data_IF_332800783725
#
_entry.id   IF_332800783725
#
_cell.length_a   1.000
_cell.length_b   1.000
_cell.length_c   1.000
_cell.angle_alpha   90.00
_cell.angle_beta   90.00
_cell.angle_gamma   90.00
#
_symmetry.space_group_name_H-M   'P 1'
#
loop_
_entity.id
_entity.type
_entity.pdbx_description
1 polymer ?
#
# COMPACT_ATOMS: atom_id res chain seq x y z
N UNK A 1 -5.18 -14.23 -14.04
CA UNK A 1 -5.37 -14.93 -12.87
C UNK A 1 -4.61 -14.09 -12.05
N UNK A 2 -3.35 -14.04 -12.11
CA UNK A 2 -2.59 -13.46 -10.98
C UNK A 2 -3.21 -11.93 -11.22
N UNK A 3 -3.00 -11.03 -12.32
CA UNK A 3 -3.38 -9.58 -11.96
C UNK A 3 -4.50 -9.55 -11.91
N UNK A 4 -5.39 -9.99 -12.51
CA UNK A 4 -7.01 -9.97 -12.26
C UNK A 4 -7.10 -10.32 -10.34
N UNK A 5 -6.61 -11.41 -9.77
CA UNK A 5 -6.67 -11.28 -8.54
C UNK A 5 -5.91 -10.13 -7.47
N UNK A 6 -4.61 -9.51 -7.83
CA UNK A 6 -3.73 -8.23 -8.09
C UNK A 6 -4.95 -7.28 -7.79
N UNK A 7 -5.89 -6.61 -9.27
CA UNK A 7 -6.29 -5.64 -9.58
C UNK A 7 -7.71 -5.83 -8.45
N UNK A 8 -7.88 -6.64 -8.25
CA UNK A 8 -9.41 -7.24 -7.32
C UNK A 8 -8.96 -6.68 -5.97
N UNK A 9 -7.52 -6.98 -5.60
CA UNK A 9 -7.32 -6.35 -4.14
C UNK A 9 -7.38 -5.01 -3.83
N UNK A 10 -6.20 -4.69 -4.89
CA UNK A 10 -6.22 -3.14 -5.00
C UNK A 10 -7.60 -2.32 -4.65
N UNK A 11 -8.30 -2.85 -5.36
CA UNK A 11 -10.07 -2.17 -5.58
C UNK A 11 -10.30 -2.04 -4.12
N UNK A 12 -10.23 -3.63 -3.33
CA UNK A 12 -11.04 -3.81 -2.06
C UNK A 12 -10.21 -3.06 -1.36
N UNK A 13 -8.92 -3.11 -1.05
CA UNK A 13 -7.67 -2.10 -0.12
C UNK A 13 -8.24 -1.13 -0.21
N UNK A 14 -8.15 -0.26 -1.38
CA UNK A 14 -8.84 1.22 -1.87
C UNK A 14 -10.06 1.48 -1.53
N UNK A 15 -11.02 0.65 -1.38
CA UNK A 15 -12.56 0.58 -1.11
C UNK A 15 -12.71 0.76 0.55
N UNK A 16 -11.88 -0.11 1.33
CA UNK A 16 -11.61 -0.24 2.76
C UNK A 16 -10.64 1.29 3.34
N UNK A 17 -9.90 2.01 3.02
CA UNK A 17 -9.18 2.86 2.93
C UNK A 17 -9.97 4.37 2.49
N UNK A 18 -10.70 4.25 1.19
CA UNK A 18 -12.35 5.51 0.79
C UNK A 18 -12.98 5.37 1.92
N UNK A 19 -13.44 4.69 2.87
CA UNK A 19 -14.51 4.58 3.37
C UNK A 19 -13.93 5.02 5.14
N UNK A 20 -12.39 4.34 5.21
CA UNK A 20 -12.10 5.42 6.85
C UNK A 20 -11.98 6.64 6.29
N UNK A 21 -11.50 7.11 5.46
CA UNK A 21 -11.85 8.80 4.73
C UNK A 21 -12.89 9.28 5.59
N UNK A 22 -14.39 8.95 5.34
CA UNK A 22 -15.60 9.00 5.51
C UNK A 22 -15.76 9.40 7.04
N UNK A 23 -14.57 8.90 7.58
CA UNK A 23 -14.60 8.82 9.38
C UNK A 23 -14.26 10.44 10.24
N UNK A 24 -14.66 10.82 11.31
CA UNK A 24 -13.83 11.98 11.62
C UNK A 24 -13.11 12.07 12.10
N UNK A 25 -11.64 11.60 11.46
CA UNK A 25 -10.71 11.64 11.56
C UNK A 25 -9.95 12.16 10.59
N UNK A 26 -9.99 11.91 9.14
CA UNK A 26 -9.59 11.99 8.05
C UNK A 26 -9.27 13.45 8.09
N UNK A 27 -8.95 14.66 8.61
CA UNK A 27 -8.49 15.75 8.59
C UNK A 27 -7.27 15.48 9.40
N UNK A 28 -7.07 14.83 10.36
CA UNK A 28 -6.01 14.54 11.11
C UNK A 28 -4.50 13.37 10.25
N UNK A 29 -5.32 12.29 9.62
CA UNK A 29 -4.59 11.79 9.27
C UNK A 29 -4.06 12.46 7.80
N UNK A 30 -4.87 13.05 7.00
CA UNK A 30 -4.20 13.87 5.82
C UNK A 30 -3.28 14.82 6.26
N UNK A 31 -3.20 15.96 7.37
CA UNK A 31 -2.23 16.39 7.85
C UNK A 31 -1.01 15.24 8.33
N UNK A 32 -1.11 13.90 8.89
CA UNK A 32 -0.20 13.32 8.92
C UNK A 32 0.33 13.13 7.68
N UNK A 33 -0.56 12.28 6.47
CA UNK A 33 0.24 11.28 5.33
C UNK A 33 0.87 13.05 4.80
N UNK A 34 0.38 14.10 4.58
CA UNK A 34 1.22 15.36 4.01
C UNK A 34 2.86 15.42 4.85
N UNK A 35 2.65 15.62 6.19
CA UNK A 35 3.74 15.71 7.00
C UNK A 35 4.59 13.98 6.14
N UNK A 36 4.38 13.33 6.56
CA UNK A 36 5.22 11.96 5.93
C UNK A 36 5.48 12.18 4.29
N UNK A 37 4.95 12.47 3.45
CA UNK A 37 5.40 13.15 2.02
C UNK A 37 5.95 14.12 2.08
N UNK A 38 5.71 14.97 2.90
CA UNK A 38 7.60 16.29 3.18
C UNK A 38 8.52 15.89 3.28
N UNK A 39 7.98 14.57 4.72
CA UNK A 39 9.83 14.22 4.99
C UNK A 39 10.73 13.46 4.59
N UNK A 40 9.53 12.34 3.89
CA UNK A 40 9.90 10.80 3.04
C UNK A 40 9.71 11.57 1.91
N UNK A 41 10.47 11.92 0.61
CA UNK A 41 10.59 12.00 -0.89
C UNK A 41 10.20 10.91 -1.59
N UNK A 42 8.43 10.55 -1.05
CA UNK A 42 7.94 9.56 -1.93
C UNK A 42 7.67 10.15 -2.89
N UNK A 43 8.54 8.81 -4.39
CA UNK A 43 8.27 9.23 -5.19
C UNK A 43 7.47 9.40 -6.05
N UNK A 44 6.22 10.07 -5.71
CA UNK A 44 5.05 10.43 -6.61
C UNK A 44 5.10 10.25 -8.14
N UNK A 45 6.11 10.47 -8.44
CA UNK A 45 6.69 10.78 -10.07
C UNK A 45 6.73 9.45 -10.11
N UNK A 46 7.78 9.08 -9.21
CA UNK A 46 8.37 7.18 -10.19
C UNK A 46 6.91 6.42 -9.73
N UNK A 47 6.29 6.11 -9.23
CA UNK A 47 4.62 5.47 -9.49
C UNK A 47 3.88 5.91 -10.25
N UNK A 48 3.90 7.46 -10.49
CA UNK A 48 2.84 8.06 -11.76
C UNK A 48 3.84 7.88 -13.14
N UNK A 49 5.39 7.59 -13.26
CA UNK A 49 6.10 7.13 -14.01
C UNK A 49 5.81 6.13 -14.95
N UNK A 50 5.36 4.89 -14.04
CA UNK A 50 5.46 3.03 -14.35
C UNK A 50 4.41 2.79 -15.61
N UNK A 51 5.05 3.25 -16.76
CA UNK A 51 4.18 2.38 -17.09
C UNK A 51 4.12 1.06 -17.29
N UNK A 52 3.23 0.63 -17.10
CA UNK A 52 2.79 -1.24 -16.89
C UNK A 52 2.71 -1.45 -18.73
N UNK A 53 2.53 -0.87 -19.23
CA UNK A 53 2.04 -1.56 -20.83
C UNK A 53 2.85 -2.45 -21.69
N UNK A 54 4.15 -2.35 -21.21
CA UNK A 54 5.69 -2.35 -21.74
C UNK A 54 5.93 -3.48 -20.76
N UNK A 55 5.66 -3.63 -19.88
CA UNK A 55 5.96 -4.23 -18.73
C UNK A 55 5.97 -5.96 -18.75
N UNK A 56 7.10 -6.91 -18.14
CA UNK A 56 6.16 -8.67 -17.84
C UNK A 56 5.44 -8.95 -17.00
N UNK A 57 5.07 -9.66 -16.58
CA UNK A 57 4.49 -9.95 -15.12
C UNK A 57 5.40 -9.69 -14.37
N UNK A 58 6.85 -10.07 -14.31
CA UNK A 58 7.80 -9.85 -13.19
C UNK A 58 7.65 -8.68 -13.15
N UNK A 59 8.09 -7.97 -14.00
CA UNK A 59 8.86 -6.23 -13.85
C UNK A 59 6.97 -5.58 -13.25
N UNK A 60 6.35 -5.81 -13.57
CA UNK A 60 4.93 -5.12 -12.86
C UNK A 60 4.82 -5.86 -11.34
N UNK A 61 5.49 -7.01 -10.98
CA UNK A 61 5.16 -7.43 -9.86
C UNK A 61 6.46 -6.82 -9.05
N UNK A 62 7.65 -6.94 -9.79
CA UNK A 62 8.83 -5.78 -8.96
C UNK A 62 8.20 -4.49 -8.43
N UNK A 63 7.72 -4.07 -9.25
CA UNK A 63 7.43 -2.36 -9.34
C UNK A 63 6.03 -2.06 -8.49
N UNK A 64 4.87 -3.30 -8.10
CA UNK A 64 4.01 -3.49 -7.25
C UNK A 64 4.73 -3.68 -5.77
N UNK A 65 5.40 -4.84 -5.82
CA UNK A 65 6.01 -4.74 -4.47
C UNK A 65 7.05 -3.57 -3.44
N UNK A 66 7.79 -2.79 -4.73
CA UNK A 66 8.09 -1.47 -4.17
C UNK A 66 7.40 -0.39 -3.58
N UNK A 67 6.01 -0.35 -4.78
CA UNK A 67 4.66 0.35 -3.81
C UNK A 67 4.02 0.08 -2.93
N UNK A 68 4.10 -1.27 -2.33
CA UNK A 68 3.11 -1.69 -1.25
C UNK A 68 4.24 -1.71 -0.29
N UNK A 69 5.87 -1.81 -0.14
CA UNK A 69 6.33 -1.80 0.97
C UNK A 69 6.33 -0.21 1.58
N UNK A 70 6.07 0.73 0.54
CA UNK A 70 6.48 2.50 0.90
C UNK A 70 5.04 2.34 1.81
N UNK A 71 3.43 1.81 1.13
CA UNK A 71 2.67 1.81 1.91
C UNK A 71 2.79 1.34 3.20
N UNK A 72 2.92 0.32 3.19
CA UNK A 72 3.67 -0.44 4.63
C UNK A 72 4.46 0.65 5.78
N UNK A 73 5.19 1.50 5.36
CA UNK A 73 6.26 2.33 5.80
C UNK A 73 5.18 3.38 6.14
N UNK A 74 4.66 3.86 4.73
CA UNK A 74 3.03 5.21 5.41
C UNK A 74 2.64 4.47 7.33
N UNK A 75 1.91 3.32 6.61
CA UNK A 75 0.72 2.98 8.22
C UNK A 75 1.47 2.72 9.16
N UNK A 76 2.96 2.15 9.47
CA UNK A 76 3.65 1.85 10.19
C UNK A 76 3.76 3.64 11.09
N UNK A 77 4.58 4.61 10.24
CA UNK A 77 4.12 5.68 10.76
C UNK A 77 3.03 6.55 11.07
N UNK A 78 1.91 6.31 10.29
CA UNK A 78 0.81 6.88 10.69
C UNK A 78 0.40 5.97 11.87
N UNK A 79 0.52 4.63 12.06
CA UNK A 79 -0.05 4.18 13.76
C UNK A 79 1.01 4.62 14.36
N UNK A 80 2.05 4.84 14.73
CA UNK A 80 2.99 5.72 15.44
C UNK A 80 2.94 6.73 15.70
N UNK A 81 1.83 7.70 15.36
CA UNK A 81 1.20 8.55 15.59
C UNK A 81 0.50 9.00 16.12
N UNK A 82 -0.38 7.69 16.23
CA UNK A 82 -1.76 7.47 16.09
C UNK A 82 -2.35 7.90 17.91
N UNK A 83 -2.89 9.40 18.03
CA UNK A 83 -3.44 9.43 19.28
C UNK A 83 -4.22 8.79 20.37
N UNK A 84 -5.32 8.14 18.97
CA UNK A 84 -6.56 7.55 19.30
C UNK A 84 -6.80 6.10 19.51
N UNK A 85 -6.62 4.88 20.46
CA UNK A 85 -6.71 3.59 20.44
C UNK A 85 -7.50 3.00 19.12
N UNK A 86 -8.22 3.35 18.68
CA UNK A 86 -9.26 3.22 17.34
C UNK A 86 -8.61 3.78 16.44
N UNK A 87 -7.86 4.62 16.44
CA UNK A 87 -7.25 5.27 14.74
C UNK A 87 -5.65 3.79 14.99
N UNK A 88 -5.06 3.94 16.16
CA UNK A 88 -4.38 3.21 16.11
C UNK A 88 -4.35 1.43 15.89
N UNK A 89 -5.63 1.48 16.05
CA UNK A 89 -5.98 -0.35 15.97
C UNK A 89 -6.56 -0.57 14.26
N UNK A 90 -6.81 0.62 13.50
CA UNK A 90 -7.45 0.70 11.96
C UNK A 90 -6.26 0.27 11.20
N UNK A 91 -5.20 1.51 11.58
CA UNK A 91 -3.67 1.67 10.98
C UNK A 91 -2.99 0.09 11.06
N UNK A 92 -3.20 -0.29 11.90
CA UNK A 92 -2.33 -1.80 12.54
C UNK A 92 -3.32 -2.88 12.01
N UNK A 93 -4.74 -3.14 11.53
CA UNK A 93 -5.15 -4.10 10.81
C UNK A 93 -4.56 -3.38 9.29
N UNK A 94 -4.50 -2.32 8.82
CA UNK A 94 -4.33 -2.33 7.66
C UNK A 94 -2.82 -2.45 7.40
N UNK A 95 -1.94 -2.26 7.94
CA UNK A 95 -0.42 -2.65 8.00
C UNK A 95 -0.41 -3.85 7.95
N UNK A 96 -1.05 -5.11 8.43
CA UNK A 96 -1.34 -6.34 8.62
C UNK A 96 -1.35 -6.94 7.45
N UNK A 97 -2.73 -6.28 6.70
CA UNK A 97 -3.19 -6.75 5.69
C UNK A 97 -2.33 -6.55 4.37
N UNK A 98 -1.42 -5.10 4.69
CA UNK A 98 -0.92 -4.64 3.65
C UNK A 98 0.62 -6.15 3.70
N UNK A 99 1.27 -6.20 4.90
CA UNK A 99 2.29 -7.40 5.27
C UNK A 99 2.47 -8.83 4.26
N UNK A 100 0.43 -8.97 4.80
CA UNK A 100 0.01 -10.40 4.08
C UNK A 100 0.05 -10.58 3.03
N UNK A 101 -0.14 -9.58 1.94
CA UNK A 101 -0.03 -8.68 0.51
C UNK A 101 1.41 -9.32 0.08
N UNK A 102 1.90 -8.47 0.84
CA UNK A 102 4.00 -8.54 -0.22
C UNK A 102 4.08 -9.81 0.82
N UNK A 103 3.98 -10.49 1.38
CA UNK A 103 4.10 -11.80 1.55
C UNK A 103 3.84 -12.85 0.58
N UNK A 104 2.61 -12.37 0.32
CA UNK A 104 1.98 -13.29 -1.04
C UNK A 104 2.37 -12.87 -2.53
N UNK A 105 2.59 -11.85 -2.42
CA UNK A 105 3.09 -11.52 -3.81
C UNK A 105 4.49 -11.96 -4.26
N UNK A 106 5.66 -12.08 -2.79
CA UNK A 106 7.05 -12.52 -3.14
C UNK A 106 7.08 -14.20 -2.98
N UNK A 107 6.25 -14.84 -2.74
CA UNK A 107 5.86 -16.50 -3.05
C UNK A 107 5.29 -16.54 -4.50
N UNK A 108 4.26 -15.68 -5.01
CA UNK A 108 4.14 -15.98 -6.43
C UNK A 108 5.26 -15.64 -7.47
N UNK A 109 6.12 -14.71 -7.33
CA UNK A 109 7.10 -14.13 -8.28
C UNK A 109 8.29 -15.36 -8.14
N UNK A 110 8.52 -15.84 -6.80
CA UNK A 110 9.48 -16.73 -6.82
C UNK A 110 9.11 -17.81 -7.76
N UNK A 111 7.51 -18.08 -7.66
CA UNK A 111 6.66 -19.13 -8.33
C UNK A 111 6.91 -19.22 -9.89
N UNK A 112 7.13 -17.95 -10.19
CA UNK A 112 7.14 -17.60 -11.86
C UNK A 112 8.11 -17.57 -12.39
N UNK A 113 9.46 -17.12 -10.80
CA UNK A 113 10.95 -17.12 -11.67
C UNK A 113 11.83 -18.49 -11.95
N UNK A 114 10.91 -19.19 -11.40
CA UNK A 114 10.80 -21.26 -11.10
C UNK A 114 10.50 -21.40 -12.79
N UNK A 115 9.29 -21.08 -13.38
CA UNK A 115 8.94 -21.29 -14.35
C UNK A 115 9.84 -21.33 -15.97
#
# INVERSE_FOLDING_TARGET
>A
MLLDYLSQHERELGRVVALTERDAHSAILNTWCTEYFDKYSFAKEKVDSIDFSHMNAVEIMISLLSIHEKIIDLYRYLSERAETPSIEEMLSNLLKLEQHEVMRMMRDAERLEDM
#
